data_IF_122480759089
#
_entry.id   IF_122480759089
#
_cell.length_a   1.000
_cell.length_b   1.000
_cell.length_c   1.000
_cell.angle_alpha   90.00
_cell.angle_beta   90.00
_cell.angle_gamma   90.00
#
_symmetry.space_group_name_H-M   'P 1'
#
loop_
_entity.id
_entity.type
_entity.pdbx_description
1 polymer ?
#
# COMPACT_ATOMS: atom_id res chain seq x y z
N UNK A 1 -10.63 -14.87 -5.34
CA UNK A 1 -9.10 -14.44 -5.32
C UNK A 1 -8.59 -14.98 -4.27
N UNK A 2 -9.25 -13.99 -2.70
CA UNK A 2 -9.16 -13.53 -1.51
C UNK A 2 -8.82 -14.78 -1.01
N UNK A 3 -9.55 -16.03 -0.98
CA UNK A 3 -9.30 -17.34 -0.31
C UNK A 3 -7.81 -17.86 -0.36
N UNK A 4 -7.57 -17.92 -2.09
CA UNK A 4 -6.00 -18.52 -2.33
C UNK A 4 -4.72 -18.27 -1.25
N UNK A 5 -4.84 -16.47 -1.47
CA UNK A 5 -3.63 -16.27 0.06
C UNK A 5 -3.99 -16.74 1.23
N UNK A 6 -5.22 -16.59 1.59
CA UNK A 6 -5.08 -16.81 2.87
C UNK A 6 -5.54 -18.46 3.54
N UNK A 7 -5.71 -19.04 2.47
CA UNK A 7 -6.03 -20.96 2.32
C UNK A 7 -4.12 -21.57 2.52
N UNK A 8 -3.66 -20.94 1.59
CA UNK A 8 -2.13 -21.57 1.51
C UNK A 8 -1.39 -21.09 2.41
N UNK A 9 -0.86 -22.76 3.38
CA UNK A 9 0.05 -22.86 4.13
C UNK A 9 1.81 -21.57 4.53
N UNK A 10 2.24 -21.55 2.99
CA UNK A 10 3.21 -20.82 2.76
C UNK A 10 3.05 -20.07 1.40
N UNK A 11 3.32 -19.08 1.49
CA UNK A 11 3.49 -17.84 0.19
C UNK A 11 4.75 -17.83 0.25
N UNK A 12 5.14 -18.55 -1.03
CA UNK A 12 6.80 -17.82 -1.45
C UNK A 12 7.31 -16.32 -2.69
N UNK A 13 7.47 -15.47 -1.88
CA UNK A 13 7.83 -14.31 -2.92
C UNK A 13 9.27 -14.22 -3.90
N UNK A 14 9.07 -14.31 -4.89
CA UNK A 14 10.48 -14.94 -5.77
C UNK A 14 11.07 -13.26 -6.38
N UNK A 15 12.16 -12.72 -5.92
CA UNK A 15 12.70 -11.99 -6.58
C UNK A 15 13.74 -12.19 -7.30
N UNK A 16 13.31 -12.25 -8.72
CA UNK A 16 14.09 -12.96 -9.34
C UNK A 16 15.07 -11.57 -9.90
N UNK A 17 14.93 -10.41 -9.65
CA UNK A 17 15.95 -9.58 -9.82
C UNK A 17 16.80 -8.99 -8.76
N UNK A 18 16.39 -9.41 -7.42
CA UNK A 18 17.61 -9.54 -6.00
C UNK A 18 18.76 -10.52 -6.13
N UNK A 19 20.03 -10.00 -6.35
CA UNK A 19 20.96 -11.04 -6.23
C UNK A 19 21.69 -11.14 -4.33
N UNK A 20 21.99 -12.37 -4.66
CA UNK A 20 22.71 -12.81 -3.07
C UNK A 20 23.34 -11.71 -2.68
N UNK A 21 23.92 -10.79 -3.37
CA UNK A 21 24.99 -9.86 -2.88
C UNK A 21 24.05 -8.53 -2.23
N UNK A 22 23.32 -8.53 -2.78
CA UNK A 22 22.01 -7.57 -2.55
C UNK A 22 21.66 -7.55 -1.20
N UNK A 23 21.05 -8.84 -0.79
CA UNK A 23 20.76 -9.56 0.94
C UNK A 23 22.17 -9.32 1.30
N UNK A 24 23.27 -9.53 1.38
CA UNK A 24 24.27 -9.75 2.26
C UNK A 24 24.58 -8.26 2.47
N UNK A 25 24.85 -7.63 1.61
CA UNK A 25 24.69 -6.24 1.65
C UNK A 25 23.85 -5.70 2.80
N UNK A 26 22.55 -5.82 2.56
CA UNK A 26 21.46 -5.31 3.91
C UNK A 26 21.29 -5.72 4.97
N UNK A 27 21.70 -7.06 5.12
CA UNK A 27 22.17 -7.31 6.43
C UNK A 27 23.76 -7.22 7.18
N UNK A 28 24.41 -6.46 6.55
CA UNK A 28 25.48 -5.86 7.23
C UNK A 28 24.95 -4.75 8.45
N UNK A 29 25.48 -5.12 9.81
CA UNK A 29 25.26 -4.04 10.99
C UNK A 29 25.78 -2.25 10.46
N UNK A 30 26.60 -2.16 9.59
CA UNK A 30 27.96 -1.47 9.82
C UNK A 30 27.07 -0.60 8.06
N UNK A 31 27.02 0.64 8.57
CA UNK A 31 26.73 1.76 7.60
C UNK A 31 27.68 1.84 6.38
N UNK A 32 27.23 1.50 5.16
CA UNK A 32 28.45 1.63 3.98
C UNK A 32 27.46 1.79 2.80
N UNK A 33 27.82 2.81 1.92
CA UNK A 33 27.47 3.00 0.55
C UNK A 33 26.84 2.12 0.48
N UNK A 34 27.23 0.69 -0.27
CA UNK A 34 26.80 -0.53 -0.64
C UNK A 34 25.46 -1.10 0.10
N UNK A 35 25.61 -0.74 1.04
CA UNK A 35 23.89 -1.09 1.84
C UNK A 35 22.94 -0.10 1.81
N UNK A 36 23.12 1.21 1.77
CA UNK A 36 22.09 1.95 0.66
C UNK A 36 21.67 1.75 -0.55
N UNK A 37 23.03 1.19 -1.62
CA UNK A 37 22.23 0.90 -2.74
C UNK A 37 21.68 -0.54 -2.93
N UNK A 38 22.28 -0.96 -1.78
CA UNK A 38 21.36 -2.51 -1.81
C UNK A 38 19.77 -2.16 -1.40
N UNK A 39 19.84 -1.37 -0.34
CA UNK A 39 18.34 -0.91 0.09
C UNK A 39 17.54 -0.46 -1.17
N UNK A 40 17.98 0.38 -2.06
CA UNK A 40 17.03 0.53 -2.98
C UNK A 40 17.51 -0.25 -4.27
N UNK A 41 18.05 -1.38 -4.19
CA UNK A 41 18.08 -2.24 -5.49
C UNK A 41 16.72 -3.40 -4.88
N UNK A 42 16.88 -3.77 -3.87
CA UNK A 42 15.65 -4.37 -3.11
C UNK A 42 14.34 -3.69 -3.64
N UNK A 43 14.52 -2.65 -2.89
CA UNK A 43 12.80 -1.95 -3.75
C UNK A 43 12.87 -1.39 -4.80
N UNK A 44 13.65 -1.38 -5.45
CA UNK A 44 13.49 -1.75 -6.46
C UNK A 44 12.91 -2.71 -7.59
N UNK A 45 12.82 -3.96 -6.73
CA UNK A 45 12.50 -4.96 -7.74
C UNK A 45 11.58 -5.09 -8.08
N UNK A 46 10.95 -6.02 -9.05
CA UNK A 46 9.59 -6.01 -9.92
C UNK A 46 8.56 -6.22 -8.86
N UNK A 47 8.77 -7.20 -7.73
CA UNK A 47 7.84 -7.78 -6.77
C UNK A 47 6.76 -6.42 -6.44
N UNK A 48 7.71 -5.45 -6.17
CA UNK A 48 7.01 -4.33 -5.31
C UNK A 48 6.45 -2.94 -6.27
N UNK A 49 6.80 -3.20 -7.56
CA UNK A 49 6.18 -2.65 -8.84
C UNK A 49 4.18 -3.27 -8.85
N UNK A 50 4.40 -4.30 -8.60
CA UNK A 50 3.11 -4.82 -8.62
C UNK A 50 2.03 -4.41 -7.57
N UNK A 51 0.33 -4.61 -8.13
CA UNK A 51 -0.22 -4.30 -6.80
C UNK A 51 -0.61 -5.35 -6.07
N UNK A 52 -0.61 -6.49 -7.21
CA UNK A 52 -1.11 -7.92 -6.45
C UNK A 52 -0.48 -8.14 -4.99
N UNK A 53 0.50 -7.92 -5.60
CA UNK A 53 1.83 -8.21 -4.41
C UNK A 53 1.18 -7.66 -3.01
N UNK A 54 1.00 -6.77 -2.68
CA UNK A 54 0.27 -5.87 -1.85
C UNK A 54 -0.83 -7.16 -0.90
N UNK A 55 -1.95 -7.73 -1.31
CA UNK A 55 -2.57 -8.49 -0.96
C UNK A 55 -1.97 -9.43 -1.26
N UNK A 56 -1.36 -10.21 -1.78
CA UNK A 56 -0.39 -11.46 -1.52
C UNK A 56 0.35 -10.71 -0.46
N UNK A 57 1.34 -10.25 0.36
CA UNK A 57 1.93 -10.25 1.41
C UNK A 57 0.92 -9.75 2.18
N UNK A 58 0.02 -8.99 2.27
CA UNK A 58 -1.13 -8.81 3.57
C UNK A 58 -1.74 -10.02 3.90
N UNK A 59 -2.64 -10.41 3.19
CA UNK A 59 -3.64 -12.08 3.17
C UNK A 59 -2.87 -13.35 3.36
N UNK A 60 -1.71 -13.21 2.83
CA UNK A 60 -1.10 -14.69 3.43
C UNK A 60 -0.44 -14.93 4.68
N UNK A 61 -0.40 -15.84 5.26
CA UNK A 61 -0.52 -16.18 6.77
C UNK A 61 1.00 -16.19 6.91
N UNK A 62 1.96 -17.09 6.10
CA UNK A 62 3.06 -17.16 6.18
C UNK A 62 3.66 -16.63 4.74
N UNK A 63 5.07 -15.67 4.94
CA UNK A 63 5.64 -15.60 3.53
C UNK A 63 6.30 -15.53 3.95
N UNK A 64 7.73 -16.40 2.83
CA UNK A 64 8.60 -16.45 2.52
C UNK A 64 9.52 -16.06 0.93
N UNK A 65 10.27 -15.86 1.32
CA UNK A 65 11.57 -15.41 -0.08
C UNK A 65 12.09 -16.45 -0.37
N UNK A 66 12.43 -15.73 -1.88
CA UNK A 66 13.54 -16.84 -2.57
C UNK A 66 13.72 -15.13 -3.47
N UNK A 67 15.31 -15.72 -3.84
CA UNK A 67 16.03 -15.05 -4.60
C UNK A 67 16.41 -15.32 -6.04
N UNK A 68 16.76 -14.52 -6.69
CA UNK A 68 17.40 -14.32 -8.01
C UNK A 68 18.13 -15.94 -8.55
N UNK A 69 18.57 -16.43 -7.34
CA UNK A 69 19.65 -17.21 -7.20
C UNK A 69 19.01 -18.78 -6.85
N UNK A 70 18.13 -19.08 -6.53
CA UNK A 70 16.72 -19.74 -6.05
C UNK A 70 17.35 -19.94 -4.49
N UNK A 71 18.29 -19.32 -3.71
CA UNK A 71 18.22 -19.20 -2.40
C UNK A 71 16.60 -18.96 -1.68
N UNK A 72 16.66 -19.86 -1.09
CA UNK A 72 15.31 -19.74 0.02
C UNK A 72 15.61 -19.80 1.65
N UNK A 73 14.84 -18.69 1.70
CA UNK A 73 15.38 -18.38 3.39
C UNK A 73 13.81 -18.73 4.33
N UNK A 74 14.16 -19.89 4.85
CA UNK A 74 13.31 -20.88 5.83
C UNK A 74 13.36 -20.05 7.23
N UNK A 75 14.54 -19.66 8.09
CA UNK A 75 14.62 -18.48 8.82
C UNK A 75 14.65 -17.66 9.00
N UNK A 76 14.36 -16.49 7.79
CA UNK A 76 14.13 -15.32 8.27
C UNK A 76 13.15 -14.62 8.32
N UNK A 77 12.69 -14.19 9.56
CA UNK A 77 11.44 -13.48 10.00
C UNK A 77 11.17 -12.12 9.42
N UNK A 78 11.98 -11.78 8.11
CA UNK A 78 11.89 -10.42 7.51
C UNK A 78 11.17 -10.93 6.05
N UNK A 79 10.19 -11.02 6.24
CA UNK A 79 9.51 -10.70 4.97
C UNK A 79 9.51 -9.49 4.12
N UNK A 80 9.71 -9.87 2.70
CA UNK A 80 10.32 -8.78 1.42
C UNK A 80 11.44 -7.79 2.08
N UNK A 81 11.97 -8.23 2.79
CA UNK A 81 13.18 -7.46 3.47
C UNK A 81 12.88 -5.98 4.25
N UNK A 82 11.39 -6.09 4.48
CA UNK A 82 10.87 -4.86 5.02
C UNK A 82 11.58 -4.04 6.63
N UNK A 83 12.12 -4.78 7.03
CA UNK A 83 12.45 -4.75 8.57
C UNK A 83 14.07 -4.64 8.30
N UNK A 84 14.89 -5.23 7.42
CA UNK A 84 16.21 -4.31 7.30
C UNK A 84 16.24 -3.53 6.67
N UNK A 85 15.31 -2.94 5.45
CA UNK A 85 15.24 -2.00 4.50
C UNK A 85 14.53 -0.81 5.37
N UNK A 86 14.40 -1.05 6.22
CA UNK A 86 13.38 0.02 7.52
C UNK A 86 14.19 0.32 8.21
N UNK A 87 15.06 -0.58 8.81
CA UNK A 87 16.33 -0.54 10.10
C UNK A 87 17.46 0.78 9.34
N UNK A 88 17.94 -0.05 8.08
CA UNK A 88 19.02 0.62 7.13
C UNK A 88 18.58 2.16 6.90
N UNK A 89 16.80 2.50 6.66
CA UNK A 89 16.65 4.02 6.18
C UNK A 89 16.54 4.53 7.46
N UNK A 90 16.09 4.27 8.69
CA UNK A 90 15.88 4.97 9.51
C UNK A 90 17.60 5.73 10.37
N UNK A 91 18.56 4.70 10.21
CA UNK A 91 20.06 4.99 10.52
C UNK A 91 20.22 6.04 9.23
N UNK A 92 20.13 5.70 7.99
CA UNK A 92 20.39 6.91 7.39
C UNK A 92 20.11 8.26 7.22
N UNK A 93 18.41 8.38 7.65
CA UNK A 93 17.73 9.73 7.71
C UNK A 93 17.98 10.59 9.13
N UNK A 94 18.95 9.45 10.08
CA UNK A 94 19.62 9.95 11.47
C UNK A 94 20.75 10.62 11.14
N UNK A 95 21.48 10.41 10.28
CA UNK A 95 22.58 11.19 9.41
C UNK A 95 22.62 12.63 9.27
N UNK A 96 21.41 12.50 8.26
CA UNK A 96 21.50 13.78 7.33
C UNK A 96 20.32 14.99 8.04
N UNK A 97 21.61 15.85 8.04
CA UNK A 97 20.30 17.48 8.67
C UNK A 97 19.05 17.57 7.69
N UNK A 98 19.53 17.49 6.73
CA UNK A 98 18.53 17.13 5.82
C UNK A 98 17.49 15.93 5.01
N UNK A 99 16.52 15.91 5.73
CA UNK A 99 15.97 14.59 4.82
C UNK A 99 15.86 14.29 3.11
N UNK A 100 15.60 15.65 2.86
CA UNK A 100 15.43 15.77 1.13
C UNK A 100 16.37 15.81 0.10
N UNK A 101 17.76 15.57 0.97
CA UNK A 101 19.11 15.59 0.26
C UNK A 101 19.15 13.76 0.42
N UNK A 102 18.66 12.75 1.33
CA UNK A 102 18.56 11.71 1.35
C UNK A 102 17.28 11.20 0.40
N UNK A 103 16.59 12.07 0.25
CA UNK A 103 15.54 11.63 -0.62
C UNK A 103 15.59 11.72 -2.11
N UNK A 104 16.11 13.16 -2.55
CA UNK A 104 16.82 13.40 -3.99
C UNK A 104 17.91 11.78 -4.63
N UNK A 105 18.86 11.97 -3.64
CA UNK A 105 20.08 10.87 -3.61
C UNK A 105 19.36 9.24 -4.14
N UNK A 106 18.17 9.10 -3.27
CA UNK A 106 17.30 7.82 -3.68
C UNK A 106 16.12 7.85 -4.41
N UNK A 107 16.22 8.66 -5.46
CA UNK A 107 15.01 9.02 -6.57
C UNK A 107 13.53 8.83 -5.39
N UNK A 108 13.46 9.79 -4.34
CA UNK A 108 12.14 9.05 -4.02
C UNK A 108 11.16 9.93 -5.14
N UNK A 109 9.90 9.44 -4.80
CA UNK A 109 8.91 9.70 -5.77
C UNK A 109 8.67 8.98 -7.15
N UNK A 110 9.42 8.18 -7.15
CA UNK A 110 9.36 7.23 -8.48
C UNK A 110 8.98 6.05 -7.78
N UNK A 111 8.25 6.08 -7.28
CA UNK A 111 7.15 4.76 -6.13
C UNK A 111 8.00 3.86 -5.63
N UNK A 112 9.51 3.72 -5.56
CA UNK A 112 10.59 2.68 -5.57
C UNK A 112 11.20 2.74 -4.66
N UNK A 113 11.35 2.93 -3.02
CA UNK A 113 11.66 3.16 -2.01
C UNK A 113 11.45 3.15 -0.61
N UNK A 114 11.88 2.63 0.22
CA UNK A 114 11.79 2.26 1.83
C UNK A 114 10.03 2.82 2.24
N UNK A 115 10.33 4.00 1.92
CA UNK A 115 8.64 4.16 2.98
C UNK A 115 7.35 5.09 1.75
N UNK A 116 7.85 4.13 0.49
CA UNK A 116 6.51 4.00 -0.42
C UNK A 116 6.01 2.91 0.22
N UNK A 117 6.88 1.52 0.87
CA UNK A 117 6.57 0.50 1.58
C UNK A 117 5.84 0.37 2.66
N UNK A 118 6.29 1.92 3.22
CA UNK A 118 5.69 2.67 4.96
C UNK A 118 5.09 1.70 5.82
N UNK A 119 3.38 0.84 5.18
CA UNK A 119 2.73 0.50 5.65
C UNK A 119 1.93 -0.79 5.30
N UNK A 120 3.08 -1.26 4.61
CA UNK A 120 2.91 -3.02 4.40
C UNK A 120 3.02 -3.73 5.84
N UNK A 121 3.93 -3.67 6.23
CA UNK A 121 3.95 -4.35 8.20
C UNK A 121 2.55 -3.97 8.75
N UNK A 122 2.48 -3.12 8.91
CA UNK A 122 0.99 -3.01 9.59
C UNK A 122 0.26 -3.14 8.86
N UNK A 123 -0.19 -2.91 7.62
CA UNK A 123 -1.36 -3.80 6.78
C UNK A 123 -1.21 -5.04 6.99
N UNK A 124 -0.62 -5.92 6.94
CA UNK A 124 -0.09 -7.36 7.34
C UNK A 124 -0.85 -7.99 8.69
N UNK A 125 -0.22 -6.99 9.59
CA UNK A 125 -0.51 -7.22 11.10
C UNK A 125 -2.22 -7.24 11.15
N UNK A 126 -3.06 -6.05 10.47
CA UNK A 126 -4.12 -5.55 10.48
C UNK A 126 -5.19 -6.42 9.45
N UNK A 127 -4.73 -6.98 8.59
CA UNK A 127 -5.46 -7.94 7.15
C UNK A 127 -5.83 -7.27 6.41
N UNK A 128 -6.88 -5.69 7.18
CA UNK A 128 -7.69 -4.78 6.49
C UNK A 128 -7.57 -3.76 6.87
N UNK A 129 -7.41 -2.82 6.14
CA UNK A 129 -7.02 -1.24 6.32
C UNK A 129 -8.20 -0.11 6.16
N UNK A 130 -8.37 0.85 6.66
CA UNK A 130 -9.04 2.26 6.34
C UNK A 130 -8.39 2.30 4.69
N UNK A 131 -9.81 2.41 4.00
CA UNK A 131 -10.11 3.24 3.06
C UNK A 131 -8.95 4.09 2.41
N UNK A 132 -8.57 4.75 2.95
CA UNK A 132 -7.83 6.18 2.76
C UNK A 132 -6.31 5.59 2.47
N UNK A 133 -6.13 4.55 3.44
CA UNK A 133 -4.67 4.07 3.31
C UNK A 133 -4.19 2.96 2.28
N UNK A 134 -5.34 1.84 2.33
CA UNK A 134 -5.55 1.29 1.49
C UNK A 134 -5.47 1.94 -0.03
N UNK A 135 -5.62 2.82 -0.38
CA UNK A 135 -6.25 3.67 -1.71
C UNK A 135 -4.75 4.40 -1.97
N UNK A 136 -4.20 4.65 -0.57
CA UNK A 136 -2.96 5.52 -0.57
C UNK A 136 -2.04 4.27 -0.64
N UNK A 137 -2.12 3.32 -0.57
CA UNK A 137 -1.18 1.86 -0.75
C UNK A 137 -0.75 1.91 -2.01
N UNK A 138 -2.22 1.57 -2.30
CA UNK A 138 -2.39 1.25 -3.80
C UNK A 138 -1.66 2.06 -5.00
N UNK A 139 -2.44 3.31 -5.16
CA UNK A 139 -1.77 4.02 -5.66
C UNK A 139 -0.39 4.10 -6.03
N UNK A 140 0.20 4.10 -4.93
CA UNK A 140 2.05 4.18 -4.66
C UNK A 140 2.64 2.73 -5.31
N UNK A 141 1.00 1.44 -5.93
CA UNK A 141 1.77 0.99 -6.71
C UNK A 141 1.33 0.81 -8.04
N UNK A 142 1.92 0.45 -9.12
CA UNK A 142 1.42 0.51 -9.98
C UNK A 142 0.70 -0.56 -10.96
N UNK A 143 -0.68 -0.04 -10.99
CA UNK A 143 -1.65 -1.21 -11.18
C UNK A 143 -1.73 -1.04 -12.76
N UNK A 144 -1.58 -2.39 -13.24
CA UNK A 144 -2.46 -3.05 -14.43
C UNK A 144 -3.41 -1.90 -15.65
N UNK A 145 -4.66 -1.80 -15.06
CA UNK A 145 -5.83 -1.45 -15.13
C UNK A 145 -6.44 -0.68 -13.70
N UNK A 146 -7.38 -0.25 -13.94
CA UNK A 146 -8.49 0.16 -12.97
C UNK A 146 -9.58 -0.41 -12.29
N UNK A 147 -9.68 -1.80 -12.82
CA UNK A 147 -10.33 -2.49 -12.09
C UNK A 147 -9.29 -3.98 -11.42
N UNK A 148 -8.47 -3.74 -11.72
CA UNK A 148 -7.30 -4.53 -11.00
C UNK A 148 -6.79 -3.57 -9.62
N UNK A 149 -7.09 -2.36 -9.71
CA UNK A 149 -7.47 -1.19 -8.23
C UNK A 149 -8.32 -1.96 -7.54
N UNK A 150 -9.36 -1.79 -8.07
CA UNK A 150 -10.21 -2.23 -7.04
C UNK A 150 -10.56 -3.50 -6.59
N UNK A 151 -10.37 -4.89 -7.10
CA UNK A 151 -10.02 -6.07 -6.73
C UNK A 151 -9.17 -6.19 -5.72
N UNK A 152 -8.05 -5.38 -5.52
CA UNK A 152 -6.99 -5.26 -4.53
C UNK A 152 -7.58 -4.46 -3.49
N UNK A 153 -8.26 -3.10 -3.95
CA UNK A 153 -9.08 -1.86 -2.72
C UNK A 153 -10.02 -2.94 -2.16
N UNK A 154 -10.86 -3.48 -2.55
CA UNK A 154 -11.71 -4.54 -1.81
C UNK A 154 -10.97 -5.58 -1.07
N UNK A 155 -9.69 -6.45 -1.31
CA UNK A 155 -9.44 -7.46 -0.93
C UNK A 155 -8.66 -7.02 0.55
N UNK A 156 -8.69 -5.56 0.11
CA UNK A 156 -7.57 -4.87 1.79
C UNK A 156 -8.57 -4.15 2.64
N UNK A 157 -9.51 -3.02 2.36
CA UNK A 157 -10.06 -2.61 2.76
C UNK A 157 -10.99 -3.38 3.81
N UNK A 158 -11.57 -2.24 4.77
CA UNK A 158 -12.50 -2.90 5.63
C UNK A 158 -13.79 -3.20 4.90
N UNK A 159 -14.40 -2.76 4.22
CA UNK A 159 -15.66 -3.45 3.04
C UNK A 159 -15.94 -4.99 3.72
N UNK A 160 -17.04 -5.00 3.99
CA UNK A 160 -17.89 -6.57 3.89
C UNK A 160 -17.82 -7.32 2.77
N UNK A 161 -18.38 -6.85 1.64
CA UNK A 161 -18.47 -7.36 0.36
C UNK A 161 -17.32 -8.08 -0.43
N UNK A 162 -16.98 -8.74 -1.09
CA UNK A 162 -15.71 -9.32 -1.53
C UNK A 162 -15.95 -9.50 -3.20
N UNK A 163 -17.22 -9.56 -3.58
CA UNK A 163 -17.56 -9.74 -5.32
C UNK A 163 -18.01 -8.24 -6.05
N UNK A 164 -16.81 -7.81 -7.25
CA UNK A 164 -17.62 -7.23 -7.73
C UNK A 164 -18.80 -6.98 -8.58
N UNK A 165 -19.50 -5.98 -8.64
CA UNK A 165 -20.70 -6.61 -9.42
C UNK A 165 -21.28 -5.66 -10.57
N UNK A 166 -20.53 -5.13 -10.84
CA UNK A 166 -20.30 -4.02 -12.11
C UNK A 166 -18.88 -3.73 -12.81
N UNK A 167 -19.05 -3.45 -13.81
CA UNK A 167 -17.49 -3.14 -14.66
C UNK A 167 -17.31 -1.74 -14.59
N UNK A 168 -18.36 -0.92 -13.90
CA UNK A 168 -17.92 0.37 -13.74
C UNK A 168 -17.44 1.23 -12.60
N UNK A 169 -16.12 1.60 -12.90
CA UNK A 169 -15.19 1.53 -12.13
C UNK A 169 -15.49 2.89 -10.89
N UNK A 170 -16.61 3.81 -11.29
CA UNK A 170 -17.09 4.27 -10.21
C UNK A 170 -17.84 4.27 -9.49
N UNK A 171 -19.22 3.53 -9.81
CA UNK A 171 -19.95 2.63 -9.34
C UNK A 171 -19.28 1.58 -8.35
N UNK A 172 -18.45 0.89 -8.55
CA UNK A 172 -17.50 0.37 -7.41
C UNK A 172 -16.60 0.73 -6.69
N UNK A 173 -16.20 2.15 -6.81
CA UNK A 173 -15.28 2.63 -6.20
C UNK A 173 -15.93 2.89 -5.14
N UNK A 174 -17.36 3.86 -5.18
CA UNK A 174 -18.10 4.82 -4.13
C UNK A 174 -18.67 3.50 -3.40
N UNK A 175 -19.25 2.15 -3.99
CA UNK A 175 -19.78 0.97 -3.02
C UNK A 175 -18.69 0.28 -2.25
N UNK A 176 -17.29 0.33 -2.66
CA UNK A 176 -16.56 -0.18 -1.47
C UNK A 176 -16.19 1.00 -0.31
N UNK A 177 -16.29 2.04 -0.73
CA UNK A 177 -16.24 3.76 -0.08
C UNK A 177 -17.65 3.49 1.12
N UNK A 178 -18.60 3.18 0.40
CA UNK A 178 -20.11 3.18 0.86
C UNK A 178 -19.89 1.97 2.42
N UNK A 179 -19.34 0.32 1.98
CA UNK A 179 -19.04 -0.20 2.83
C UNK A 179 -18.38 0.20 3.77
N UNK A 180 -17.12 0.55 3.26
CA UNK A 180 -16.29 0.82 4.31
C UNK A 180 -17.03 1.88 5.98
N UNK A 181 -18.00 2.97 5.30
CA UNK A 181 -18.52 3.92 6.01
C UNK A 181 -19.16 3.25 7.21
N UNK A 182 -20.40 1.77 6.51
CA UNK A 182 -20.94 1.52 7.16
C UNK A 182 -20.10 0.39 8.63
N UNK A 183 -18.74 0.31 8.42
CA UNK A 183 -17.85 -0.47 9.65
C UNK A 183 -17.38 0.59 10.48
N UNK A 184 -17.44 2.09 10.17
CA UNK A 184 -17.04 2.85 10.79
C UNK A 184 -15.96 3.79 9.94
N UNK A 185 -15.74 3.10 9.18
CA UNK A 185 -14.09 3.96 8.32
C UNK A 185 -15.10 4.95 7.58
N UNK A 186 -14.60 6.52 8.24
CA UNK A 186 -14.87 7.33 7.63
C UNK A 186 -13.90 8.35 6.79
N UNK A 187 -12.64 7.18 6.70
CA UNK A 187 -11.86 7.86 5.50
C UNK A 187 -12.30 8.07 4.65
N UNK A 188 -13.03 7.43 3.74
CA UNK A 188 -13.49 7.78 2.49
C UNK A 188 -14.42 9.42 2.18
N UNK A 189 -14.51 9.78 2.99
CA UNK A 189 -15.32 11.41 3.73
C UNK A 189 -13.84 12.25 3.38
N UNK A 190 -13.18 12.05 3.62
CA UNK A 190 -11.96 12.93 3.41
C UNK A 190 -10.75 12.42 1.95
N UNK A 191 -11.28 11.60 1.11
CA UNK A 191 -10.79 11.75 0.16
C UNK A 191 -11.72 12.15 -0.75
N UNK A 192 -10.92 13.09 -1.37
CA UNK A 192 -11.82 13.71 -2.99
C UNK A 192 -12.09 12.51 -4.21
N UNK A 193 -13.26 12.45 -3.84
CA UNK A 193 -14.19 12.02 -4.76
C UNK A 193 -13.29 11.27 -5.87
N UNK A 194 -13.80 10.35 -6.86
CA UNK A 194 -13.59 10.97 -8.50
C UNK A 194 -13.78 11.94 -9.19
N UNK A 195 -13.39 13.18 -9.16
CA UNK A 195 -14.42 14.12 -9.74
C UNK A 195 -14.18 13.88 -11.50
N UNK A 196 -15.39 13.28 -11.89
CA UNK A 196 -15.33 13.33 -14.04
C UNK A 196 -14.79 14.87 -14.33
N UNK A 197 -15.74 14.97 -15.50
CA UNK A 197 -15.58 15.75 -16.15
C UNK A 197 -15.75 17.36 -15.37
N UNK A 198 -15.91 17.31 -14.64
CA UNK A 198 -16.89 18.57 -13.27
C UNK A 198 -16.06 19.70 -13.12
N UNK A 199 -14.64 19.36 -12.52
CA UNK A 199 -13.44 20.13 -12.30
C UNK A 199 -12.89 20.75 -13.19
N UNK A 200 -13.39 21.89 -13.60
CA UNK A 200 -12.52 22.51 -14.95
C UNK A 200 -11.73 22.98 -14.56
N UNK A 201 -11.44 23.65 -12.90
CA UNK A 201 -10.52 24.14 -12.15
C UNK A 201 -9.33 23.52 -11.91
N UNK A 202 -9.31 22.68 -12.23
CA UNK A 202 -8.32 21.45 -11.86
C UNK A 202 -7.48 20.95 -12.93
N UNK A 203 -6.31 20.41 -13.37
CA UNK A 203 -5.35 20.00 -14.33
C UNK A 203 -5.91 19.10 -14.94
N UNK A 204 -6.10 18.32 -16.31
CA UNK A 204 -7.07 17.54 -17.00
C UNK A 204 -7.32 16.22 -16.41
N UNK A 205 -5.69 15.55 -15.55
CA UNK A 205 -5.66 14.93 -15.01
C UNK A 205 -6.97 14.10 -13.92
N UNK A 206 -7.14 15.50 -13.39
CA UNK A 206 -8.10 15.47 -12.60
C UNK A 206 -9.35 14.16 -12.35
N UNK A 207 -9.51 14.11 -13.82
CA UNK A 207 -10.53 12.68 -14.12
C UNK A 207 -10.32 11.55 -13.79
N UNK A 208 -8.64 10.98 -13.59
CA UNK A 208 -8.32 9.98 -13.08
C UNK A 208 -7.55 9.98 -11.52
N UNK A 209 -8.22 10.22 -10.98
CA UNK A 209 -8.37 10.17 -9.75
C UNK A 209 -8.76 8.99 -8.69
N UNK A 210 -7.87 8.74 -7.94
CA UNK A 210 -8.06 7.55 -7.21
C UNK A 210 -7.09 6.15 -7.51
N UNK A 211 -6.80 6.03 -8.63
CA UNK A 211 -5.81 5.41 -9.49
C UNK A 211 -4.19 5.29 -9.39
N UNK A 212 -3.77 6.56 -9.96
CA UNK A 212 -1.92 6.73 -9.65
C UNK A 212 -1.75 7.74 -9.02
N UNK A 213 -2.75 8.48 -8.19
CA UNK A 213 -2.39 9.56 -7.40
C UNK A 213 -1.34 9.44 -6.34
N UNK A 214 0.21 9.90 -6.50
CA UNK A 214 1.33 9.81 -5.48
C UNK A 214 1.38 11.17 -5.08
N UNK A 215 0.49 12.14 -4.89
CA UNK A 215 0.73 13.59 -4.44
C UNK A 215 -0.33 13.99 -3.51
N UNK A 216 -1.66 13.47 -3.34
CA UNK A 216 -2.73 13.45 -2.13
C UNK A 216 -2.29 13.01 -0.84
N UNK A 217 -1.78 11.96 -1.30
CA UNK A 217 -1.99 10.96 0.21
C UNK A 217 -0.69 10.70 0.73
N UNK A 218 0.23 11.50 1.22
CA UNK A 218 1.27 11.07 2.12
C UNK A 218 0.84 10.31 3.57
N UNK A 219 -0.03 9.44 3.77
CA UNK A 219 -1.06 9.19 5.02
C UNK A 219 0.17 8.31 5.54
N UNK A 220 0.49 8.82 6.87
CA UNK A 220 1.93 8.29 7.69
C UNK A 220 0.89 7.07 8.55
N UNK A 221 1.28 6.62 9.12
CA UNK A 221 0.80 5.74 10.02
C UNK A 221 -0.40 6.07 11.13
N UNK A 222 -2.03 5.47 11.14
CA UNK A 222 -3.15 6.15 11.81
C UNK A 222 -2.87 5.55 13.36
N UNK A 223 -2.34 6.57 13.99
CA UNK A 223 -2.28 6.68 15.26
C UNK A 223 -3.38 6.78 16.10
N UNK A 224 -4.71 7.12 16.09
CA UNK A 224 -5.40 7.41 16.70
C UNK A 224 -7.01 6.82 15.72
N UNK A 225 -8.11 6.58 15.89
CA UNK A 225 -9.18 6.64 15.05
C UNK A 225 -10.04 8.21 14.82
N UNK A 226 -10.57 8.39 13.69
CA UNK A 226 -11.09 10.24 14.34
C UNK A 226 -12.45 9.82 15.29
N UNK A 227 -12.84 10.75 15.89
CA UNK A 227 -13.93 10.71 16.62
C UNK A 227 -14.64 11.36 15.88
N UNK A 228 -16.02 10.95 15.81
CA UNK A 228 -16.95 11.35 15.35
C UNK A 228 -17.99 11.23 15.99
N UNK A 229 -19.39 11.87 16.08
CA UNK A 229 -20.60 12.05 16.59
C UNK A 229 -21.03 10.69 16.58
N UNK A 230 -21.82 10.75 18.19
CA UNK A 230 -21.97 9.46 18.31
C UNK A 230 -23.44 8.71 17.85
N UNK A 231 -23.59 9.62 16.84
CA UNK A 231 -25.14 9.08 16.06
C UNK A 231 -24.81 9.00 14.31
N UNK A 232 -24.28 8.28 13.90
CA UNK A 232 -23.90 8.31 12.76
C UNK A 232 -25.47 7.60 11.67
N UNK A 233 -26.40 7.68 10.97
CA UNK A 233 -27.34 7.32 10.05
C UNK A 233 -27.11 7.09 8.72
N UNK A 234 -27.55 5.97 7.69
CA UNK A 234 -27.32 5.71 6.58
C UNK A 234 -29.11 5.37 6.05
N UNK A 235 -28.58 6.58 4.54
CA UNK A 235 -30.09 6.16 3.81
C UNK A 235 -29.15 5.33 2.72
N UNK A 236 -29.91 4.25 2.59
CA UNK A 236 -29.05 3.38 1.54
C UNK A 236 -29.73 3.58 0.26
N UNK A 237 -31.14 4.31 0.26
CA UNK A 237 -31.81 4.49 -1.41
C UNK A 237 -31.00 5.70 -1.51
N UNK A 238 -30.53 6.42 -0.85
CA UNK A 238 -30.35 7.76 -1.14
C UNK A 238 -28.63 7.82 -1.23
N UNK A 239 -28.12 7.36 -0.66
CA UNK A 239 -26.82 7.08 -0.49
C UNK A 239 -26.15 8.12 0.82
N UNK A 240 -27.53 8.69 1.53
CA UNK A 240 -26.61 9.65 2.07
C UNK A 240 -26.40 9.20 3.66
N UNK A 241 -25.12 9.73 4.27
CA UNK A 241 -25.14 9.93 5.54
C UNK A 241 -25.22 11.33 6.10
N UNK A 242 -25.76 10.66 7.47
CA UNK A 242 -25.62 12.03 8.14
C UNK A 242 -25.12 12.01 9.39
N UNK A 243 -24.27 12.60 9.49
CA UNK A 243 -23.42 13.03 10.94
C UNK A 243 -23.80 13.93 11.84
N UNK A 244 -24.31 13.47 12.74
CA UNK A 244 -24.26 14.15 14.45
C UNK A 244 -23.49 14.56 15.00
N UNK A 245 -23.36 16.06 14.83
CA UNK A 245 -22.01 16.36 15.66
C UNK A 245 -22.40 16.64 17.17
#
# INVERSE_FOLDING_TARGET
MDRLFSTAETTVLYFDDVSPNVVNELYKDKRTPERLSSVISACKSKYFKRVWTAMEFIKSERVRMMISNYTYFTDLDDPAFLGQVFKAWKNEVRQHEKVHDLERKVQMGKNQVPWSLGTLKSAKLLRRMKFAMATALLCKRGCRDRMDFLHVLRGIARARSLALRSSDFKTEYYRIAWECLKVGDHSPLLITPFMGAIERRGPGHWSEFGYSEFFTWQLGQEVRSPTLGKHTTFNDSEQRITLRV
#
